data_IF_393879411628
#
_entry.id   IF_393879411628
#
_cell.length_a   1.000
_cell.length_b   1.000
_cell.length_c   1.000
_cell.angle_alpha   90.00
_cell.angle_beta   90.00
_cell.angle_gamma   90.00
#
_symmetry.space_group_name_H-M   'P 1'
#
loop_
_entity.id
_entity.type
_entity.pdbx_description
1 polymer ?
#
# COMPACT_ATOMS: atom_id res chain seq x y z
N UNK A 1 5.82 -4.77 30.64
CA UNK A 1 5.78 -5.91 30.20
C UNK A 1 6.43 -7.11 30.81
N UNK A 2 7.76 -7.87 30.86
CA UNK A 2 8.28 -8.29 31.15
C UNK A 2 8.53 -8.43 32.58
N UNK A 3 8.44 -7.49 33.51
CA UNK A 3 7.91 -7.45 34.96
C UNK A 3 7.00 -8.04 35.66
N UNK A 4 5.64 -7.67 35.15
CA UNK A 4 4.30 -8.34 35.25
C UNK A 4 4.35 -9.95 35.19
N UNK A 5 5.48 -10.18 34.37
CA UNK A 5 5.46 -12.17 33.58
C UNK A 5 5.98 -12.70 34.69
N UNK A 6 7.27 -11.55 34.96
CA UNK A 6 8.39 -12.27 35.94
C UNK A 6 7.59 -12.39 37.11
N UNK A 7 6.75 -11.52 37.56
CA UNK A 7 5.87 -11.36 38.82
C UNK A 7 4.71 -12.63 39.07
N UNK A 8 3.94 -12.48 37.89
CA UNK A 8 3.13 -13.43 37.66
C UNK A 8 3.86 -15.16 37.73
N UNK A 9 5.07 -15.72 37.20
CA UNK A 9 5.71 -16.76 37.23
C UNK A 9 6.37 -17.15 39.12
N UNK A 10 6.88 -15.80 39.21
CA UNK A 10 6.98 -16.09 40.73
C UNK A 10 6.17 -16.44 41.80
N UNK A 11 5.02 -15.95 41.64
CA UNK A 11 3.75 -16.16 42.19
C UNK A 11 2.86 -17.65 41.86
N UNK A 12 3.15 -18.01 40.81
CA UNK A 12 2.86 -19.46 40.47
C UNK A 12 3.76 -20.00 41.04
N UNK A 13 5.27 -20.04 41.22
CA UNK A 13 5.86 -20.81 41.86
C UNK A 13 5.73 -21.14 43.55
N UNK A 14 5.77 -20.05 43.80
CA UNK A 14 5.37 -19.84 45.05
C UNK A 14 4.18 -20.38 46.06
N UNK A 15 3.12 -20.65 44.99
CA UNK A 15 1.81 -21.04 45.00
C UNK A 15 1.97 -22.45 45.41
N UNK A 16 2.95 -22.93 44.12
CA UNK A 16 2.74 -24.58 44.25
C UNK A 16 3.73 -25.26 45.52
N UNK A 17 4.50 -24.44 45.89
CA UNK A 17 5.24 -24.43 47.43
C UNK A 17 4.22 -24.80 48.17
N UNK A 18 3.13 -23.51 48.34
CA UNK A 18 2.39 -23.61 49.68
C UNK A 18 1.41 -25.23 49.82
N UNK A 19 1.00 -25.42 48.20
CA UNK A 19 -0.29 -26.39 48.36
C UNK A 19 0.05 -27.80 48.75
N UNK A 20 0.79 -28.52 49.27
CA UNK A 20 1.27 -29.70 49.63
C UNK A 20 1.03 -30.67 48.23
N UNK A 21 0.87 -29.99 47.21
CA UNK A 21 0.53 -31.04 45.54
C UNK A 21 1.42 -32.04 45.77
N UNK A 22 0.83 -33.16 45.34
CA UNK A 22 2.24 -34.63 45.74
C UNK A 22 3.24 -33.80 44.45
N UNK A 23 4.69 -34.46 44.85
CA UNK A 23 5.99 -34.30 43.63
C UNK A 23 5.29 -34.22 42.19
N UNK A 24 4.69 -35.19 42.01
CA UNK A 24 4.35 -35.48 40.41
C UNK A 24 3.29 -33.91 39.63
N UNK A 25 2.88 -33.60 40.22
CA UNK A 25 2.05 -32.45 40.09
C UNK A 25 2.68 -31.12 40.19
N UNK A 26 3.36 -30.94 41.09
CA UNK A 26 4.75 -30.03 41.54
C UNK A 26 5.19 -29.77 40.16
N UNK A 27 6.15 -30.67 39.58
CA UNK A 27 6.90 -30.89 38.25
C UNK A 27 6.55 -30.71 37.20
N UNK A 28 5.30 -31.13 37.13
CA UNK A 28 4.20 -30.46 35.69
C UNK A 28 3.95 -28.86 35.56
N UNK A 29 3.15 -28.84 36.71
CA UNK A 29 2.87 -27.08 37.12
C UNK A 29 4.19 -26.59 36.56
N UNK A 30 5.48 -26.54 37.43
CA UNK A 30 6.68 -25.76 36.90
C UNK A 30 6.77 -25.64 35.69
N UNK A 31 6.80 -26.95 35.06
CA UNK A 31 7.31 -27.09 33.47
C UNK A 31 6.59 -26.02 33.01
N UNK A 32 4.98 -25.99 33.26
CA UNK A 32 4.02 -25.47 32.41
C UNK A 32 4.19 -24.24 32.76
N UNK A 33 4.42 -23.80 33.85
CA UNK A 33 4.84 -22.25 34.64
C UNK A 33 5.98 -21.70 33.60
N UNK A 34 7.02 -22.57 33.15
CA UNK A 34 7.71 -22.01 32.58
C UNK A 34 8.21 -22.23 30.78
N UNK A 35 7.03 -22.93 30.31
CA UNK A 35 6.73 -23.18 29.01
C UNK A 35 5.95 -21.89 28.36
N UNK A 36 4.98 -22.34 29.05
CA UNK A 36 3.63 -21.39 28.46
C UNK A 36 4.13 -20.10 28.33
N UNK A 37 4.42 -19.34 29.18
CA UNK A 37 5.38 -17.88 28.79
C UNK A 37 6.34 -17.97 28.00
N UNK A 38 7.28 -18.30 27.83
CA UNK A 38 8.48 -18.75 26.78
C UNK A 38 7.70 -18.89 25.23
N UNK A 39 6.86 -19.62 24.98
CA UNK A 39 5.54 -20.05 24.19
C UNK A 39 4.78 -18.74 24.03
N UNK A 40 4.35 -17.87 24.44
CA UNK A 40 3.60 -16.64 24.84
C UNK A 40 4.30 -15.77 23.73
N UNK A 41 5.88 -15.42 24.78
CA UNK A 41 6.89 -14.28 24.29
C UNK A 41 7.37 -14.58 22.60
N UNK A 42 7.52 -16.42 22.45
CA UNK A 42 7.59 -16.15 21.15
C UNK A 42 6.48 -15.87 20.14
N UNK A 43 5.61 -16.69 19.89
CA UNK A 43 4.11 -16.25 19.63
C UNK A 43 3.96 -14.82 19.06
N UNK A 44 4.36 -13.68 20.34
CA UNK A 44 4.17 -12.88 20.53
C UNK A 44 5.09 -12.01 19.21
N UNK A 45 6.67 -12.27 19.76
CA UNK A 45 7.71 -12.07 18.89
C UNK A 45 7.21 -12.12 17.64
N UNK A 46 6.95 -13.27 16.61
CA UNK A 46 6.75 -13.89 15.78
C UNK A 46 5.67 -12.52 15.31
N UNK A 47 4.55 -12.85 15.85
CA UNK A 47 3.43 -11.64 15.64
C UNK A 47 3.88 -10.33 15.14
N UNK A 48 4.65 -10.03 16.12
CA UNK A 48 5.52 -8.83 16.20
C UNK A 48 6.04 -8.28 14.84
N UNK A 49 6.78 -9.59 14.72
CA UNK A 49 7.83 -8.81 13.60
C UNK A 49 7.55 -9.22 12.21
N UNK A 50 6.03 -10.01 11.79
CA UNK A 50 5.31 -9.91 10.76
C UNK A 50 4.79 -8.74 10.84
N UNK A 51 4.24 -7.71 11.55
CA UNK A 51 3.56 -6.88 11.57
C UNK A 51 5.12 -5.49 11.12
N UNK A 52 5.89 -5.41 11.78
CA UNK A 52 7.47 -5.04 11.23
C UNK A 52 7.69 -4.94 9.79
N UNK A 53 7.84 -6.50 9.35
CA UNK A 53 7.72 -7.04 8.03
C UNK A 53 7.18 -6.38 6.87
N UNK A 54 5.43 -6.24 7.25
CA UNK A 54 4.23 -5.56 6.70
C UNK A 54 4.53 -4.19 6.58
N UNK A 55 4.87 -3.67 7.56
CA UNK A 55 4.84 -2.06 7.44
C UNK A 55 5.97 -1.42 6.97
N UNK A 56 6.89 -2.57 6.75
CA UNK A 56 8.23 -1.97 5.85
C UNK A 56 8.42 -2.41 4.19
N UNK A 57 7.23 -3.44 3.96
CA UNK A 57 6.81 -3.50 3.02
C UNK A 57 5.87 -2.87 2.34
N UNK A 58 4.73 -2.12 3.00
CA UNK A 58 4.13 -1.21 2.66
C UNK A 58 5.42 0.57 2.01
N UNK A 59 5.35 0.43 3.41
CA UNK A 59 6.97 1.96 3.09
C UNK A 59 7.95 1.83 1.93
N UNK A 60 8.41 0.33 1.34
CA UNK A 60 8.69 0.66 0.33
C UNK A 60 8.36 0.53 -0.70
N UNK A 61 7.40 -0.12 -1.05
CA UNK A 61 5.99 0.02 -2.18
C UNK A 61 5.69 1.68 -2.18
N UNK A 62 5.44 2.38 -1.15
CA UNK A 62 5.09 3.60 -1.69
C UNK A 62 6.47 4.64 -2.05
N UNK A 63 7.41 4.40 -1.68
CA UNK A 63 8.48 5.15 -2.00
C UNK A 63 8.67 4.85 -2.95
N UNK A 64 9.16 3.79 -3.93
CA UNK A 64 8.83 3.15 -4.87
C UNK A 64 7.72 4.09 -6.04
N UNK A 65 6.58 3.95 -5.41
CA UNK A 65 5.50 4.62 -6.30
C UNK A 65 6.02 6.15 -6.48
N UNK A 66 6.29 6.80 -5.22
CA UNK A 66 6.74 8.24 -5.39
C UNK A 66 7.90 8.17 -6.03
N UNK A 67 9.15 7.70 -5.97
CA UNK A 67 9.85 7.56 -7.08
C UNK A 67 9.62 7.88 -8.91
N UNK A 68 8.56 6.75 -9.10
CA UNK A 68 7.82 6.49 -10.61
C UNK A 68 7.38 7.87 -10.51
N UNK A 69 6.57 8.49 -10.05
CA UNK A 69 5.96 9.83 -9.83
C UNK A 69 7.00 10.71 -10.25
N UNK A 70 7.72 11.14 -9.33
CA UNK A 70 8.81 11.68 -9.21
C UNK A 70 9.52 11.90 -11.22
N UNK A 71 10.23 10.60 -11.38
CA UNK A 71 10.48 10.67 -12.63
C UNK A 71 9.95 10.91 -13.88
N UNK A 72 8.23 10.61 -13.65
CA UNK A 72 7.42 11.21 -14.95
C UNK A 72 7.26 12.97 -14.66
N UNK A 73 7.63 13.60 -13.88
CA UNK A 73 7.01 14.72 -13.35
C UNK A 73 8.79 15.60 -14.21
N UNK A 74 9.62 14.50 -14.12
CA UNK A 74 10.98 15.40 -14.59
C UNK A 74 10.48 15.82 -16.47
N UNK A 75 10.65 14.03 -16.61
CA UNK A 75 9.81 14.04 -18.20
C UNK A 75 9.13 15.45 -18.37
N UNK A 76 7.73 15.18 -17.71
CA UNK A 76 6.76 16.32 -17.83
C UNK A 76 7.40 18.22 -17.93
N UNK A 77 8.33 17.92 -17.35
CA UNK A 77 9.05 19.45 -17.24
C UNK A 77 9.94 19.63 -18.40
N UNK A 78 10.07 18.85 -19.18
CA UNK A 78 10.75 19.08 -20.74
C UNK A 78 9.80 19.26 -21.68
N UNK A 79 8.30 19.30 -21.08
CA UNK A 79 7.43 19.87 -22.19
C UNK A 79 7.50 21.29 -22.92
N UNK A 80 7.24 21.74 -23.69
CA UNK A 80 7.22 23.11 -24.15
C UNK A 80 6.09 24.37 -22.90
N UNK A 81 6.92 25.61 -23.15
CA UNK A 81 5.54 26.08 -22.11
C UNK A 81 4.49 26.39 -23.19
N UNK A 82 4.18 25.40 -23.79
CA UNK A 82 2.52 25.88 -24.72
C UNK A 82 1.55 24.42 -23.54
N UNK A 83 2.36 23.92 -22.96
CA UNK A 83 1.73 23.03 -22.08
C UNK A 83 1.58 23.14 -20.22
N UNK A 84 0.64 23.08 -19.71
CA UNK A 84 0.80 23.12 -18.43
C UNK A 84 0.43 21.91 -17.47
N UNK A 85 1.31 21.84 -16.78
CA UNK A 85 1.08 20.48 -15.98
C UNK A 85 1.20 20.55 -14.28
N UNK A 86 -0.17 19.77 -14.11
CA UNK A 86 -0.40 19.85 -12.66
C UNK A 86 -0.33 18.07 -12.46
N UNK A 87 -0.07 18.46 -11.11
CA UNK A 87 0.67 17.38 -10.11
C UNK A 87 -0.31 16.68 -8.93
N UNK A 88 -0.23 15.70 -8.95
CA UNK A 88 -1.06 15.48 -7.42
C UNK A 88 -2.41 15.83 -7.05
N UNK A 89 -2.98 15.95 -8.20
CA UNK A 89 -4.39 16.31 -8.58
C UNK A 89 -5.80 15.69 -8.09
N UNK A 90 -6.05 16.18 -6.90
CA UNK A 90 -6.92 15.42 -5.72
C UNK A 90 -8.15 16.68 -6.09
N UNK A 91 -9.42 15.65 -6.18
CA UNK A 91 -10.92 16.19 -6.00
C UNK A 91 -11.71 15.60 -5.62
N UNK A 92 -13.00 15.67 -5.19
CA UNK A 92 -13.90 14.78 -4.32
C UNK A 92 -14.93 14.52 -5.94
N UNK A 93 -15.17 15.06 -6.85
CA UNK A 93 -15.82 14.85 -8.15
C UNK A 93 -15.15 13.71 -8.59
N UNK A 94 -13.98 14.03 -8.99
CA UNK A 94 -13.04 12.74 -9.54
C UNK A 94 -12.50 11.58 -9.36
N UNK A 95 -13.20 11.12 -7.98
CA UNK A 95 -13.18 9.95 -6.91
C UNK A 95 -11.85 9.21 -7.32
N UNK A 96 -11.24 10.36 -6.96
CA UNK A 96 -9.38 9.48 -6.49
C UNK A 96 -8.29 10.68 -6.75
N UNK A 97 -7.02 10.76 -6.55
CA UNK A 97 -5.91 11.29 -6.89
C UNK A 97 -5.93 10.65 -8.10
N UNK A 98 -5.40 11.52 -9.21
CA UNK A 98 -4.99 11.96 -10.66
C UNK A 98 -3.51 12.35 -10.39
N UNK A 99 -2.30 11.72 -10.61
CA UNK A 99 -1.06 11.73 -9.88
C UNK A 99 -0.30 12.82 -11.33
N UNK A 100 -1.07 12.83 -12.57
CA UNK A 100 -0.36 14.08 -13.64
C UNK A 100 -1.65 14.70 -14.50
N UNK A 101 -1.73 15.93 -14.53
CA UNK A 101 -2.72 16.35 -15.54
C UNK A 101 -2.15 17.39 -16.76
N UNK A 102 -2.08 17.09 -17.53
CA UNK A 102 -1.05 17.94 -18.85
C UNK A 102 -1.77 18.22 -19.80
N UNK A 103 -2.19 19.79 -20.01
CA UNK A 103 -3.02 20.57 -20.47
C UNK A 103 -2.41 21.22 -21.90
N UNK A 104 -2.85 21.62 -23.18
CA UNK A 104 -1.93 21.92 -23.87
C UNK A 104 -2.71 21.79 -25.35
N UNK A 105 -2.11 22.41 -26.95
CA UNK A 105 -2.74 22.07 -27.92
C UNK A 105 -2.90 21.07 -28.35
N UNK A 106 -2.50 19.95 -27.91
CA UNK A 106 -3.00 18.70 -28.31
C UNK A 106 -4.14 18.15 -27.52
N UNK A 107 -4.83 18.47 -26.02
CA UNK A 107 -6.02 18.68 -26.00
C UNK A 107 -5.75 18.21 -24.13
N UNK A 108 -6.35 17.74 -23.23
CA UNK A 108 -5.96 17.06 -21.66
C UNK A 108 -5.40 15.87 -21.18
N UNK A 109 -4.82 15.43 -20.94
CA UNK A 109 -4.48 14.09 -20.60
C UNK A 109 -4.05 13.72 -19.30
N UNK A 110 -5.15 13.00 -18.78
CA UNK A 110 -4.53 12.54 -17.67
C UNK A 110 -4.12 10.99 -17.26
N UNK A 111 -2.92 11.45 -16.25
CA UNK A 111 -1.72 10.49 -16.60
C UNK A 111 -1.67 9.92 -15.03
N UNK A 112 -1.36 8.62 -15.14
CA UNK A 112 -1.25 7.43 -13.81
C UNK A 112 0.46 6.93 -14.51
N UNK A 113 0.97 7.33 -12.94
CA UNK A 113 2.23 6.04 -13.22
C UNK A 113 2.58 5.24 -12.46
N UNK A 114 2.72 3.86 -12.91
CA UNK A 114 3.09 2.69 -12.20
C UNK A 114 4.46 2.24 -12.34
N UNK A 115 5.10 2.69 -11.04
CA UNK A 115 6.66 2.12 -11.47
C UNK A 115 6.89 0.61 -10.89
N UNK A 116 6.54 -0.69 -11.87
CA UNK A 116 6.11 -2.06 -11.65
C UNK A 116 7.30 -2.49 -12.27
N UNK A 117 7.38 -3.37 -11.02
CA UNK A 117 8.51 -4.55 -11.52
C UNK A 117 8.56 -5.91 -12.81
N UNK A 118 9.18 -5.62 -14.16
CA UNK A 118 9.03 -6.29 -15.19
C UNK A 118 8.39 -6.23 -16.41
N UNK A 119 8.58 -6.46 -17.57
CA UNK A 119 8.11 -6.49 -18.77
C UNK A 119 6.56 -6.44 -18.80
N UNK A 120 5.99 -4.92 -19.03
CA UNK A 120 4.62 -4.24 -19.52
C UNK A 120 4.06 -4.66 -20.23
N UNK A 121 3.18 -5.06 -20.87
CA UNK A 121 2.69 -5.21 -22.00
C UNK A 121 1.08 -5.35 -22.31
N UNK A 122 0.57 -5.30 -23.72
CA UNK A 122 -0.84 -5.31 -23.88
C UNK A 122 -0.97 -6.42 -24.65
N UNK A 123 -1.41 -7.49 -23.90
CA UNK A 123 -2.59 -8.63 -24.16
C UNK A 123 -4.24 -8.50 -24.73
N UNK A 124 -4.52 -7.92 -26.02
CA UNK A 124 -5.76 -7.91 -26.58
C UNK A 124 -5.98 -5.89 -26.24
N UNK A 125 -7.40 -5.77 -26.36
CA UNK A 125 -8.04 -4.58 -26.32
C UNK A 125 -8.05 -4.29 -24.78
N UNK A 126 -6.86 -3.45 -24.02
CA UNK A 126 -6.88 -2.81 -22.83
C UNK A 126 -6.20 -4.07 -21.34
N UNK A 127 -5.91 -4.92 -21.94
CA UNK A 127 -5.19 -5.91 -20.86
C UNK A 127 -4.09 -5.42 -21.11
N UNK A 128 -3.94 -5.48 -19.91
CA UNK A 128 -2.52 -4.91 -19.16
C UNK A 128 -2.24 -6.46 -18.67
N UNK A 129 -0.53 -6.42 -18.97
CA UNK A 129 0.38 -8.02 -18.71
C UNK A 129 1.46 -7.53 -17.92
N UNK A 130 2.19 -7.97 -16.76
CA UNK A 130 3.09 -7.86 -16.77
C UNK A 130 3.45 -9.57 -16.26
N UNK A 131 4.74 -9.60 -17.09
CA UNK A 131 5.85 -10.81 -17.39
C UNK A 131 4.69 -11.46 -17.72
N UNK A 132 3.92 -11.44 -18.78
CA UNK A 132 3.28 -12.55 -19.03
C UNK A 132 1.72 -13.03 -18.23
N UNK A 133 2.43 -12.30 -17.10
CA UNK A 133 0.70 -12.45 -15.77
C UNK A 133 -0.01 -11.23 -16.17
N UNK A 134 -1.76 -12.03 -16.33
CA UNK A 134 -2.63 -11.11 -16.44
C UNK A 134 -2.76 -10.12 -14.81
N UNK A 135 -2.45 -8.76 -15.20
CA UNK A 135 -2.70 -7.71 -14.33
C UNK A 135 -4.06 -7.52 -13.94
N UNK A 136 -4.95 -7.21 -12.94
CA UNK A 136 -6.21 -6.46 -13.11
C UNK A 136 -6.05 -5.45 -13.75
N UNK A 137 -6.67 -5.09 -14.53
CA UNK A 137 -7.82 -4.73 -15.09
C UNK A 137 -8.41 -3.00 -14.42
N UNK A 138 -7.88 -3.44 -13.30
CA UNK A 138 -8.95 -2.14 -12.36
C UNK A 138 -8.05 -1.04 -12.60
N UNK A 139 -6.99 -0.88 -12.80
CA UNK A 139 -6.05 0.23 -12.86
C UNK A 139 -6.19 1.35 -14.22
N UNK A 140 -6.26 0.59 -15.30
CA UNK A 140 -6.63 1.21 -16.47
C UNK A 140 -8.41 1.39 -16.33
N UNK A 141 -8.87 0.86 -15.75
CA UNK A 141 -10.40 1.11 -15.54
C UNK A 141 -10.38 2.73 -14.36
N UNK A 142 -9.68 2.69 -13.43
CA UNK A 142 -9.44 3.69 -12.59
C UNK A 142 -9.12 5.07 -12.80
N UNK A 143 -8.09 4.74 -13.70
CA UNK A 143 -7.75 6.11 -14.68
C UNK A 143 -8.73 6.17 -15.68
N UNK A 144 -9.21 5.40 -16.35
CA UNK A 144 -10.20 5.91 -17.19
C UNK A 144 -11.56 6.54 -16.91
N UNK A 145 -11.97 5.97 -15.23
CA UNK A 145 -12.86 6.57 -14.63
C UNK A 145 -12.76 7.85 -14.12
N UNK A 146 -11.59 8.21 -13.85
CA UNK A 146 -11.05 9.58 -13.23
C UNK A 146 -10.74 10.50 -14.36
N UNK A 147 -10.69 10.68 -15.56
CA UNK A 147 -10.14 10.84 -16.87
C UNK A 147 -11.81 11.13 -16.88
N UNK A 148 -12.62 10.58 -17.42
CA UNK A 148 -13.90 10.84 -17.44
C UNK A 148 -15.07 11.99 -16.40
N UNK A 149 -14.31 11.88 -14.81
CA UNK A 149 -15.07 12.74 -14.33
C UNK A 149 -14.50 13.96 -14.38
N UNK A 150 -12.92 14.21 -14.65
CA UNK A 150 -12.37 15.40 -14.83
C UNK A 150 -12.97 15.96 -15.81
N UNK A 151 -13.31 15.45 -17.13
CA UNK A 151 -13.66 15.98 -18.13
C UNK A 151 -15.41 16.34 -18.02
N UNK A 152 -16.61 15.71 -17.27
CA UNK A 152 -17.71 16.25 -16.89
C UNK A 152 -16.95 17.67 -16.22
N UNK A 153 -16.54 17.87 -14.97
CA UNK A 153 -15.89 18.69 -14.49
C UNK A 153 -14.82 19.92 -14.97
N UNK A 154 -14.52 19.65 -15.89
CA UNK A 154 -13.97 20.60 -16.88
C UNK A 154 -15.23 21.09 -17.66
N UNK A 155 -16.07 20.57 -18.28
CA UNK A 155 -17.23 20.72 -19.11
C UNK A 155 -18.40 21.82 -18.32
N UNK A 156 -18.13 21.19 -17.17
CA UNK A 156 -19.70 21.80 -16.56
C UNK A 156 -18.91 23.10 -15.66
N UNK A 157 -17.47 23.48 -15.62
CA UNK A 157 -16.89 25.13 -15.05
C UNK A 157 -16.85 25.79 -16.59
N UNK A 158 -16.23 25.29 -17.68
CA UNK A 158 -16.02 26.16 -19.10
C UNK A 158 -17.51 26.34 -19.90
N UNK A 159 -18.40 25.56 -19.57
CA UNK A 159 -19.79 25.18 -21.04
C UNK A 159 -18.17 24.96 -22.23
N UNK A 160 -17.14 24.36 -22.16
CA UNK A 160 -16.24 24.00 -23.24
C UNK A 160 -16.52 22.28 -23.65
N UNK A 161 -16.90 21.79 -24.59
CA UNK A 161 -17.12 20.34 -24.90
C UNK A 161 -15.42 19.47 -24.88
N UNK A 162 -14.53 19.20 -24.34
CA UNK A 162 -13.16 18.44 -23.99
C UNK A 162 -13.28 17.30 -24.36
N UNK A 163 -12.00 16.76 -24.49
CA UNK A 163 -11.87 15.33 -24.79
C UNK A 163 -10.31 15.20 -23.82
N UNK A 164 -10.66 13.88 -22.56
CA UNK A 164 -9.77 14.00 -21.70
C UNK A 164 -9.19 12.56 -21.74
N UNK A 165 -7.96 12.43 -22.01
CA UNK A 165 -7.56 10.96 -22.73
C UNK A 165 -6.55 10.51 -21.22
N UNK A 166 -6.99 9.49 -20.89
CA UNK A 166 -6.44 8.35 -19.87
C UNK A 166 -5.07 8.15 -20.27
N UNK A 167 -3.81 8.12 -19.44
CA UNK A 167 -2.69 7.79 -20.24
C UNK A 167 -2.13 7.02 -18.78
N UNK A 168 -1.74 5.77 -19.17
CA UNK A 168 -0.66 4.95 -18.38
C UNK A 168 0.77 5.35 -18.38
N UNK A 169 1.48 5.42 -17.48
CA UNK A 169 3.37 5.21 -17.65
C UNK A 169 3.65 4.74 -17.12
N UNK A 170 4.31 3.74 -16.94
CA UNK A 170 5.68 3.00 -16.77
C UNK A 170 7.04 2.81 -16.73
#
# INVERSE_FOLDING_TARGET
FMIILITAMAVCYLAGLSTGLSLINSKLLSVLCLVLPVSLLFLARRRFNRILDSLQAASQAFRKGADGEGLTADDLSNLSDTYSVFHDVTHPSIGGNIDHIVVGPTGVFALETKNWKGHVSLSGPGILTVDGKHDNTKHGKAILGRALNLKKKIEALSNISTFVQAVMVF
#
